data_IF_174661082344
#
_entry.id   IF_174661082344
#
_cell.length_a   1.000
_cell.length_b   1.000
_cell.length_c   1.000
_cell.angle_alpha   90.00
_cell.angle_beta   90.00
_cell.angle_gamma   90.00
#
_symmetry.space_group_name_H-M   'P 1'
#
loop_
_entity.id
_entity.type
_entity.pdbx_description
1 polymer ?
#
# COMPACT_ATOMS: atom_id res chain seq x y z
N UNK A 1 -72.57 21.16 -11.32
CA UNK A 1 -74.06 19.89 -12.25
C UNK A 1 -74.27 19.00 -11.70
N UNK A 2 -75.64 18.90 -11.54
CA UNK A 2 -76.58 17.62 -10.75
C UNK A 2 -76.17 16.31 -11.93
N UNK A 3 -76.14 15.28 -10.81
CA UNK A 3 -76.42 13.90 -11.02
C UNK A 3 -76.17 13.31 -11.88
N UNK A 4 -76.25 11.91 -12.15
CA UNK A 4 -76.58 10.75 -12.80
C UNK A 4 -77.27 9.56 -11.22
N UNK A 5 -78.60 9.79 -10.97
CA UNK A 5 -79.31 8.86 -10.27
C UNK A 5 -80.00 7.38 -11.22
N UNK A 6 -78.98 6.82 -11.16
CA UNK A 6 -79.89 5.39 -11.93
C UNK A 6 -79.71 4.22 -12.20
N UNK A 7 -79.27 3.39 -11.25
CA UNK A 7 -79.82 2.09 -11.35
C UNK A 7 -80.19 1.25 -9.99
N UNK A 8 -80.26 1.28 -9.34
CA UNK A 8 -81.63 0.22 -8.64
C UNK A 8 -82.19 -0.62 -9.66
N UNK A 9 -81.70 -1.91 -9.38
CA UNK A 9 -82.04 -3.29 -9.70
C UNK A 9 -81.42 -4.14 -8.15
N UNK A 10 -82.24 -4.27 -7.35
CA UNK A 10 -82.25 -5.74 -6.85
C UNK A 10 -83.09 -6.56 -7.43
N UNK A 11 -82.31 -8.02 -7.77
CA UNK A 11 -83.25 -9.00 -7.75
C UNK A 11 -83.57 -9.90 -6.99
N UNK A 12 -84.18 -9.85 -6.04
CA UNK A 12 -84.66 -11.12 -5.33
C UNK A 12 -83.98 -12.50 -5.39
N UNK A 13 -83.67 -12.72 -4.09
CA UNK A 13 -83.31 -14.34 -3.28
C UNK A 13 -83.84 -15.36 -4.04
N UNK A 14 -82.70 -16.19 -4.82
CA UNK A 14 -82.44 -17.39 -5.63
C UNK A 14 -81.33 -18.09 -4.76
N UNK A 15 -81.71 -18.82 -4.26
CA UNK A 15 -80.87 -20.07 -3.39
C UNK A 15 -79.94 -20.74 -4.53
N UNK A 16 -78.57 -20.27 -4.77
CA UNK A 16 -77.31 -20.59 -5.17
C UNK A 16 -76.42 -20.89 -4.27
N UNK A 17 -76.00 -21.63 -3.01
CA UNK A 17 -75.02 -21.90 -2.93
C UNK A 17 -73.63 -20.59 -3.10
N UNK A 18 -74.06 -20.24 -1.33
CA UNK A 18 -72.63 -19.80 -1.26
C UNK A 18 -71.32 -20.17 -1.29
N UNK A 19 -70.79 -20.10 -2.59
CA UNK A 19 -69.24 -20.39 -2.34
C UNK A 19 -68.95 -19.26 -0.88
N UNK A 20 -68.34 -19.88 0.05
CA UNK A 20 -67.60 -18.74 0.74
C UNK A 20 -66.54 -18.34 0.18
N UNK A 21 -66.45 -17.20 -0.71
CA UNK A 21 -65.35 -16.37 -0.96
C UNK A 21 -64.78 -15.91 -0.09
N UNK A 22 -63.34 -16.78 0.46
CA UNK A 22 -62.77 -16.61 1.82
C UNK A 22 -62.20 -15.14 1.28
N UNK A 23 -62.83 -14.15 1.14
CA UNK A 23 -62.48 -12.84 1.37
C UNK A 23 -61.78 -12.61 2.78
N UNK A 24 -61.26 -12.92 3.31
CA UNK A 24 -59.95 -12.84 4.57
C UNK A 24 -59.73 -11.28 5.01
N UNK A 25 -60.67 -10.92 5.96
CA UNK A 25 -59.94 -9.50 6.41
C UNK A 25 -59.10 -8.82 5.99
N UNK A 26 -57.56 -9.88 5.87
CA UNK A 26 -56.46 -9.14 5.46
C UNK A 26 -56.66 -8.93 3.77
N UNK A 27 -57.13 -9.36 3.18
CA UNK A 27 -57.59 -8.97 1.53
C UNK A 27 -57.95 -7.33 1.68
N UNK A 28 -58.71 -6.98 2.22
CA UNK A 28 -59.03 -5.35 2.46
C UNK A 28 -58.39 -4.51 2.47
N UNK A 29 -58.81 -3.65 1.04
CA UNK A 29 -57.39 -2.41 1.32
C UNK A 29 -57.75 -1.09 2.35
N UNK A 30 -56.65 -1.16 3.26
CA UNK A 30 -56.56 -0.27 4.09
C UNK A 30 -56.63 0.84 3.49
N UNK A 31 -57.72 2.11 3.79
CA UNK A 31 -57.80 3.17 3.49
C UNK A 31 -57.39 4.41 4.19
N UNK A 32 -56.19 5.17 3.88
CA UNK A 32 -55.74 6.30 4.50
C UNK A 32 -54.74 5.97 5.44
N UNK A 33 -54.30 4.79 5.58
CA UNK A 33 -52.86 3.84 6.23
C UNK A 33 -51.49 4.32 5.56
N UNK A 34 -51.50 5.19 4.48
CA UNK A 34 -50.01 5.58 3.91
C UNK A 34 -49.55 6.27 4.76
N UNK A 35 -48.04 6.40 4.75
CA UNK A 35 -47.06 7.22 5.20
C UNK A 35 -47.62 8.65 5.14
N UNK A 36 -48.01 9.64 4.16
CA UNK A 36 -48.60 10.80 4.21
C UNK A 36 -49.85 11.21 4.59
N UNK A 37 -50.44 9.85 5.73
CA UNK A 37 -51.57 10.04 6.77
C UNK A 37 -51.03 9.64 8.21
N UNK A 38 -50.26 8.92 8.39
CA UNK A 38 -50.13 8.66 9.54
C UNK A 38 -48.70 8.98 9.93
N UNK A 39 -47.94 9.87 9.48
CA UNK A 39 -46.70 10.35 9.82
C UNK A 39 -47.26 12.14 9.55
N UNK A 40 -46.60 12.86 10.31
CA UNK A 40 -46.21 14.11 10.23
C UNK A 40 -45.30 14.78 8.59
N UNK A 41 -46.80 15.29 8.03
CA UNK A 41 -45.65 16.12 6.70
C UNK A 41 -44.86 17.17 7.51
N UNK A 42 -43.70 16.54 7.38
CA UNK A 42 -42.43 17.78 7.69
C UNK A 42 -41.01 17.22 7.13
N UNK A 43 -40.39 18.11 6.93
CA UNK A 43 -38.99 17.89 6.05
C UNK A 43 -37.76 17.23 7.11
N UNK A 44 -36.92 16.78 6.82
CA UNK A 44 -36.37 15.90 7.98
C UNK A 44 -35.47 17.07 8.38
N UNK A 45 -34.74 16.74 9.94
CA UNK A 45 -33.69 17.44 10.18
C UNK A 45 -32.63 17.25 9.43
N UNK A 46 -31.78 18.49 8.87
CA UNK A 46 -30.39 18.58 8.39
C UNK A 46 -29.68 17.79 9.21
N UNK A 47 -29.10 17.42 9.51
CA UNK A 47 -28.09 16.60 10.11
C UNK A 47 -26.44 17.10 10.36
N UNK A 48 -25.69 17.58 10.31
CA UNK A 48 -24.60 18.39 10.29
C UNK A 48 -23.57 17.25 9.85
N UNK A 49 -22.74 17.97 8.70
CA UNK A 49 -22.16 16.53 7.63
C UNK A 49 -20.31 16.90 8.04
N UNK A 50 -19.78 15.99 8.68
CA UNK A 50 -18.41 16.16 9.07
C UNK A 50 -17.39 15.14 8.33
N UNK A 51 -17.65 14.80 7.15
CA UNK A 51 -17.19 14.15 6.43
C UNK A 51 -16.17 15.19 5.16
N UNK A 52 -16.76 16.17 5.35
CA UNK A 52 -15.65 17.05 3.74
C UNK A 52 -14.59 17.87 5.14
N UNK A 53 -13.24 17.01 4.32
CA UNK A 53 -11.96 17.66 4.74
C UNK A 53 -11.97 19.29 4.59
N UNK A 54 -11.36 19.68 5.68
CA UNK A 54 -11.53 21.62 5.50
C UNK A 54 -10.09 21.96 5.44
N UNK A 55 -9.05 21.02 5.32
CA UNK A 55 -7.35 21.52 5.23
C UNK A 55 -6.49 20.31 4.59
N UNK A 56 -6.76 21.12 3.06
CA UNK A 56 -5.74 19.58 2.91
C UNK A 56 -4.14 20.48 2.53
N UNK A 57 -3.16 19.52 3.18
CA UNK A 57 -2.21 19.76 3.46
C UNK A 57 -0.93 19.34 2.09
N UNK A 58 -0.28 19.96 1.72
CA UNK A 58 0.91 19.60 0.59
C UNK A 58 2.24 19.56 1.28
N UNK A 59 2.81 18.51 1.46
CA UNK A 59 4.54 18.09 1.55
C UNK A 59 4.98 19.46 0.23
N UNK A 60 6.14 20.54 -0.16
CA UNK A 60 6.55 21.08 -1.18
C UNK A 60 8.02 20.86 -0.51
N UNK A 61 8.61 20.34 0.50
CA UNK A 61 10.39 20.57 0.67
C UNK A 61 10.66 19.14 1.37
N UNK A 62 11.52 18.12 1.10
CA UNK A 62 12.37 17.21 1.42
C UNK A 62 13.40 17.49 1.69
N UNK A 63 14.42 17.14 2.77
CA UNK A 63 15.80 17.35 3.40
C UNK A 63 16.28 16.21 3.60
N UNK A 64 16.66 15.50 2.94
CA UNK A 64 17.66 14.08 3.28
C UNK A 64 18.88 14.73 3.55
N UNK A 65 18.98 13.76 4.84
CA UNK A 65 20.17 13.75 5.58
C UNK A 65 20.98 12.61 5.96
N UNK A 66 21.95 12.20 5.22
CA UNK A 66 22.49 11.13 5.37
C UNK A 66 24.19 11.13 6.21
N UNK A 67 23.82 10.47 7.11
CA UNK A 67 25.36 10.41 8.05
C UNK A 67 26.03 9.40 8.48
N UNK A 68 26.09 8.98 6.90
CA UNK A 68 27.09 7.64 6.65
C UNK A 68 28.50 7.77 6.37
N UNK A 69 29.46 7.16 7.26
CA UNK A 69 30.80 7.24 7.04
C UNK A 69 31.14 5.70 6.44
N UNK A 70 31.21 6.02 5.52
CA UNK A 70 31.45 4.48 4.71
C UNK A 70 32.46 3.63 4.74
N UNK A 71 32.39 2.82 5.38
CA UNK A 71 33.85 1.30 5.78
C UNK A 71 34.15 1.99 7.31
N UNK A 72 33.80 2.85 7.71
CA UNK A 72 33.90 2.68 9.10
C UNK A 72 32.44 2.67 10.39
N UNK A 73 32.78 1.78 11.10
CA UNK A 73 31.93 1.43 12.00
C UNK A 73 31.68 2.54 13.70
N UNK A 74 30.51 2.77 13.81
CA UNK A 74 30.58 3.80 14.84
C UNK A 74 30.86 3.09 16.10
N UNK A 75 31.48 3.30 17.27
CA UNK A 75 32.04 2.60 18.11
C UNK A 75 31.29 1.92 19.43
N UNK A 76 29.87 2.49 18.97
CA UNK A 76 28.67 1.56 19.99
C UNK A 76 27.98 0.24 19.41
N UNK A 77 28.35 0.36 18.37
CA UNK A 77 27.65 -0.99 17.27
C UNK A 77 28.98 -2.22 17.02
N UNK A 78 28.43 -3.35 17.87
CA UNK A 78 29.40 -4.58 17.11
C UNK A 78 28.54 -4.80 16.16
N UNK A 79 29.05 -5.50 15.06
CA UNK A 79 28.70 -5.86 14.17
C UNK A 79 29.23 -7.70 13.96
N UNK A 80 28.05 -8.39 13.83
CA UNK A 80 28.07 -10.03 13.84
C UNK A 80 28.67 -10.04 11.80
N UNK A 81 29.87 -11.48 12.12
CA UNK A 81 29.78 -11.61 10.71
C UNK A 81 29.32 -12.70 10.51
N UNK A 82 28.20 -12.91 9.03
CA UNK A 82 27.50 -11.76 8.71
C UNK A 82 26.89 -10.85 9.07
N UNK A 83 26.33 -9.37 8.33
CA UNK A 83 25.88 -8.50 8.60
C UNK A 83 24.99 -7.62 7.45
N UNK A 84 23.94 -7.35 7.95
CA UNK A 84 23.30 -6.09 6.51
C UNK A 84 23.93 -5.04 6.23
N UNK A 85 24.34 -5.06 5.05
CA UNK A 85 24.83 -3.88 4.47
C UNK A 85 24.28 -3.04 3.76
N UNK A 86 24.05 -3.42 2.92
CA UNK A 86 22.47 -2.76 1.98
C UNK A 86 21.84 -1.76 2.53
N UNK A 87 22.56 -0.08 1.51
CA UNK A 87 22.23 1.48 1.90
C UNK A 87 21.41 1.10 0.44
N UNK A 88 19.97 2.04 0.69
CA UNK A 88 19.36 2.15 -0.56
C UNK A 88 19.53 1.25 -1.64
N UNK A 89 19.41 -0.11 -1.16
CA UNK A 89 19.34 -1.04 -1.96
C UNK A 89 21.14 -1.21 -2.74
N UNK A 90 21.79 -0.34 -2.01
CA UNK A 90 23.42 -0.80 -3.12
C UNK A 90 24.14 -1.07 -1.46
N UNK A 91 25.23 -1.68 -2.10
CA UNK A 91 26.51 -2.07 -1.23
C UNK A 91 27.46 -1.19 -1.15
N UNK A 92 27.56 -0.23 0.00
CA UNK A 92 28.43 0.98 0.15
C UNK A 92 29.91 0.44 0.17
N UNK A 93 29.97 -0.68 0.08
CA UNK A 93 31.23 -1.19 0.06
C UNK A 93 31.84 -1.49 -1.54
N UNK A 94 31.44 -1.72 -2.44
CA UNK A 94 31.27 -2.27 -3.95
C UNK A 94 31.73 -1.09 -4.92
N UNK A 95 32.08 0.16 -3.94
CA UNK A 95 32.31 1.39 -4.52
C UNK A 95 33.52 1.86 -3.89
N UNK A 96 33.78 3.11 -4.54
CA UNK A 96 34.36 4.17 -3.19
C UNK A 96 33.82 4.79 -2.43
N UNK A 97 34.29 4.85 -1.27
CA UNK A 97 33.21 5.75 -0.33
C UNK A 97 32.12 7.25 -0.53
N UNK A 98 33.30 8.27 -1.26
CA UNK A 98 32.66 9.37 -2.01
C UNK A 98 31.65 8.83 -2.90
N UNK A 99 31.74 7.74 -3.76
CA UNK A 99 30.84 7.73 -5.25
C UNK A 99 29.57 6.51 -4.60
N UNK A 100 29.33 5.85 -3.27
CA UNK A 100 28.50 5.18 -2.45
C UNK A 100 27.96 6.43 -1.55
N UNK A 101 28.28 7.20 -1.51
CA UNK A 101 27.08 8.33 -0.71
C UNK A 101 26.65 8.70 -1.67
N UNK A 102 27.21 9.62 -2.91
CA UNK A 102 26.37 10.00 -4.17
C UNK A 102 25.12 9.03 -4.59
N UNK A 103 25.31 8.07 -4.40
CA UNK A 103 25.05 7.38 -5.44
C UNK A 103 23.79 6.58 -4.70
N UNK A 104 23.97 6.42 -3.31
CA UNK A 104 23.30 6.28 -1.99
C UNK A 104 22.64 7.53 -2.07
N UNK A 105 22.61 8.46 -1.89
CA UNK A 105 22.04 9.72 -1.96
C UNK A 105 20.66 10.04 -3.17
N UNK A 106 21.65 9.98 -4.50
CA UNK A 106 20.72 9.94 -5.64
C UNK A 106 19.72 8.60 -5.87
N UNK A 107 20.09 7.50 -5.40
CA UNK A 107 18.78 6.69 -5.07
C UNK A 107 17.66 7.10 -4.17
N UNK A 108 18.36 7.37 -2.67
CA UNK A 108 17.41 7.89 -1.88
C UNK A 108 16.37 8.63 -2.15
N UNK A 109 17.01 9.86 -2.94
CA UNK A 109 15.60 11.18 -3.70
C UNK A 109 15.30 10.25 -4.75
N UNK A 110 15.29 9.30 -5.45
CA UNK A 110 14.41 8.98 -6.26
C UNK A 110 12.98 8.38 -5.82
N UNK A 111 13.61 7.44 -4.88
CA UNK A 111 12.77 6.33 -4.15
C UNK A 111 11.71 7.43 -3.31
N UNK A 112 11.83 8.20 -3.29
CA UNK A 112 10.79 9.92 -2.50
C UNK A 112 10.28 10.19 -3.68
N UNK A 113 11.03 10.65 -4.75
CA UNK A 113 10.24 11.19 -5.80
C UNK A 113 8.95 10.33 -6.47
N UNK A 114 8.83 9.23 -6.53
CA UNK A 114 8.13 8.09 -6.90
C UNK A 114 7.18 8.42 -6.11
N UNK A 115 6.90 8.79 -4.63
CA UNK A 115 5.52 9.56 -3.63
C UNK A 115 5.01 11.10 -3.96
N UNK A 116 6.20 11.49 -4.68
CA UNK A 116 5.78 13.44 -4.55
C UNK A 116 7.04 13.94 -5.39
N UNK A 117 6.45 14.01 -7.04
CA UNK A 117 7.48 14.27 -8.04
C UNK A 117 7.52 15.78 -8.00
N UNK A 118 7.21 16.69 -7.01
CA UNK A 118 7.14 17.99 -6.98
C UNK A 118 7.68 18.66 -5.83
N UNK A 119 8.60 17.70 -4.96
CA UNK A 119 9.38 18.16 -4.36
C UNK A 119 10.93 18.23 -4.60
N UNK A 120 11.77 19.46 -4.22
CA UNK A 120 13.01 20.02 -4.18
C UNK A 120 13.96 19.69 -3.11
N UNK A 121 14.97 18.85 -3.51
CA UNK A 121 15.51 17.89 -2.59
C UNK A 121 16.99 19.59 -2.30
N UNK A 122 16.79 19.76 -0.56
CA UNK A 122 17.70 20.72 -0.52
C UNK A 122 19.16 19.54 -0.45
N UNK A 123 19.91 20.16 -1.12
CA UNK A 123 21.47 19.26 -0.46
C UNK A 123 21.97 20.26 1.16
N UNK A 124 22.43 19.42 1.96
CA UNK A 124 22.63 19.89 3.14
C UNK A 124 24.10 20.83 3.39
N UNK A 125 24.77 20.88 2.10
CA UNK A 125 26.05 21.87 1.71
C UNK A 125 25.59 23.38 1.09
N UNK A 126 24.36 23.38 1.34
CA UNK A 126 23.90 24.85 1.13
C UNK A 126 24.28 25.81 2.31
N UNK A 127 24.40 26.85 2.03
CA UNK A 127 24.98 27.63 3.33
C UNK A 127 23.23 27.91 4.11
N UNK A 128 23.41 27.58 5.68
CA UNK A 128 22.72 28.05 6.65
C UNK A 128 21.04 28.55 6.38
N UNK A 129 20.20 27.36 5.74
CA UNK A 129 18.66 27.53 6.16
C UNK A 129 18.47 28.28 7.21
N UNK A 130 18.20 29.30 7.51
CA UNK A 130 17.65 29.89 8.48
C UNK A 130 16.04 29.26 8.50
N UNK A 131 16.15 27.87 9.60
CA UNK A 131 14.96 27.49 9.65
C UNK A 131 14.14 28.53 11.15
N UNK A 132 12.95 28.36 10.18
CA UNK A 132 12.12 29.34 10.99
C UNK A 132 11.96 28.99 12.28
N UNK A 133 11.56 30.14 13.35
CA UNK A 133 11.94 29.86 14.54
C UNK A 133 10.89 28.30 14.83
N UNK A 134 11.19 27.29 16.16
CA UNK A 134 10.43 26.05 16.12
C UNK A 134 9.44 26.10 16.16
N UNK A 135 8.63 25.74 15.14
CA UNK A 135 6.73 25.62 14.96
C UNK A 135 6.60 24.78 16.35
N UNK A 136 5.59 24.98 17.02
CA UNK A 136 4.50 24.21 17.84
C UNK A 136 4.58 23.18 17.30
N UNK A 137 5.62 22.33 18.15
CA UNK A 137 6.18 20.44 18.08
C UNK A 137 4.59 19.56 18.05
N UNK A 138 3.30 20.79 18.43
CA UNK A 138 2.14 19.77 19.22
C UNK A 138 1.63 19.39 17.25
N UNK A 139 2.23 20.34 16.30
CA UNK A 139 1.47 19.74 14.77
C UNK A 139 2.53 18.78 13.99
N UNK A 140 3.78 18.56 14.43
CA UNK A 140 4.81 17.20 14.13
C UNK A 140 4.60 16.28 13.80
N UNK A 141 4.96 15.73 12.85
CA UNK A 141 4.42 13.74 12.51
C UNK A 141 6.36 13.52 12.79
N UNK A 142 6.27 12.98 13.24
CA UNK A 142 7.70 11.95 13.51
C UNK A 142 7.67 10.44 13.34
N UNK A 143 8.39 9.85 12.56
CA UNK A 143 8.46 8.59 12.43
C UNK A 143 9.84 7.81 12.93
N UNK A 144 10.17 6.91 13.70
CA UNK A 144 11.11 6.31 14.24
C UNK A 144 11.42 4.60 14.26
N UNK A 145 12.54 4.33 13.76
CA UNK A 145 12.53 2.93 13.30
C UNK A 145 12.94 1.92 14.86
N UNK A 146 12.87 2.01 15.99
CA UNK A 146 13.04 1.49 16.89
C UNK A 146 12.61 2.45 17.89
N UNK A 147 12.09 1.38 19.64
CA UNK A 147 12.43 2.02 20.63
C UNK A 147 13.58 2.71 21.18
N UNK A 148 14.34 3.75 21.88
CA UNK A 148 15.08 4.15 22.66
C UNK A 148 16.01 3.01 23.36
N UNK A 149 15.61 1.95 23.48
CA UNK A 149 16.45 0.31 24.37
C UNK A 149 16.50 -0.51 22.68
N UNK A 150 16.01 -0.44 22.01
CA UNK A 150 16.04 -1.23 20.73
C UNK A 150 17.26 -1.20 19.90
N UNK A 151 17.62 -2.15 19.12
CA UNK A 151 18.54 -2.04 18.18
C UNK A 151 18.29 -2.63 16.75
N UNK A 152 18.28 -1.90 15.72
CA UNK A 152 18.45 -2.06 14.31
C UNK A 152 18.77 -3.73 14.19
N UNK A 153 17.67 -4.10 13.27
CA UNK A 153 18.25 -5.63 12.65
C UNK A 153 19.67 -6.11 11.91
N UNK A 154 20.32 -6.90 12.15
CA UNK A 154 21.60 -7.17 11.70
C UNK A 154 22.07 -8.31 11.09
N UNK A 155 20.61 -8.59 10.59
CA UNK A 155 20.29 -10.14 10.03
C UNK A 155 20.65 -9.75 8.28
N UNK A 156 22.15 -10.12 7.72
CA UNK A 156 22.64 -10.24 6.69
C UNK A 156 21.51 -9.79 5.22
N UNK A 157 20.30 -11.42 5.39
CA UNK A 157 19.65 -11.02 4.28
C UNK A 157 18.88 -9.81 4.20
N UNK A 158 18.87 -8.81 5.08
CA UNK A 158 17.84 -7.71 5.00
C UNK A 158 19.13 -6.26 4.48
N UNK A 159 18.77 -5.46 4.20
CA UNK A 159 18.91 -4.20 4.22
C UNK A 159 19.14 -3.86 5.49
N UNK A 160 20.69 -3.13 5.90
CA UNK A 160 20.68 -2.01 6.67
C UNK A 160 20.05 -0.67 7.23
N UNK A 161 19.46 -0.41 6.08
CA UNK A 161 18.22 0.36 6.24
C UNK A 161 16.62 0.22 6.22
N UNK A 162 17.00 -0.98 6.64
CA UNK A 162 15.59 -1.63 6.58
C UNK A 162 14.29 -1.42 6.84
N UNK A 163 14.24 0.44 7.72
CA UNK A 163 12.72 1.14 8.26
C UNK A 163 12.73 2.29 6.65
N UNK A 164 13.88 2.75 6.34
CA UNK A 164 13.93 3.55 5.21
C UNK A 164 13.17 2.61 3.65
N UNK A 165 13.75 1.50 4.11
CA UNK A 165 13.37 0.42 2.90
C UNK A 165 11.55 0.23 2.96
N UNK A 166 11.52 0.03 4.26
CA UNK A 166 10.09 -0.14 4.03
C UNK A 166 9.31 0.87 3.51
N UNK A 167 9.38 2.32 3.98
CA UNK A 167 8.99 3.34 3.95
C UNK A 167 8.94 3.93 2.16
N UNK A 168 10.16 3.80 1.85
CA UNK A 168 10.09 4.28 0.97
C UNK A 168 10.19 3.30 -0.26
N UNK A 169 10.07 2.13 -0.43
CA UNK A 169 10.06 0.69 -1.43
C UNK A 169 9.52 -0.50 -1.04
N UNK A 170 8.06 -0.51 -0.32
CA UNK A 170 7.73 -1.08 0.76
C UNK A 170 7.52 -2.64 -0.40
N UNK A 171 6.90 -2.74 -1.73
CA UNK A 171 6.34 -4.03 -1.99
C UNK A 171 8.17 -4.98 -2.39
N UNK A 172 9.33 -4.31 -2.53
CA UNK A 172 10.31 -4.86 -2.55
C UNK A 172 10.90 -5.57 -1.32
N UNK A 173 10.99 -4.70 -0.24
CA UNK A 173 11.25 -5.68 0.87
C UNK A 173 10.14 -6.22 1.51
N UNK A 174 8.68 -5.89 1.30
CA UNK A 174 7.79 -6.79 1.89
C UNK A 174 7.61 -8.44 0.88
N UNK A 175 8.61 -8.64 -0.41
CA UNK A 175 8.64 -9.64 -1.41
C UNK A 175 9.51 -10.70 -0.47
N UNK A 176 10.90 -9.60 -0.31
CA UNK A 176 12.28 -10.27 0.05
C UNK A 176 11.63 -10.37 1.33
N UNK A 177 11.04 -9.90 2.28
CA UNK A 177 11.00 -10.45 3.74
C UNK A 177 10.05 -11.72 3.75
N UNK A 178 8.59 -11.99 2.56
CA UNK A 178 7.83 -12.99 2.76
C UNK A 178 8.57 -14.65 1.83
N UNK A 179 9.71 -14.04 1.41
CA UNK A 179 10.61 -15.47 0.78
C UNK A 179 11.35 -15.72 1.88
N UNK A 180 11.56 -15.02 2.67
CA UNK A 180 12.50 -15.81 4.13
C UNK A 180 11.34 -16.04 5.05
N UNK A 181 10.19 -15.84 5.11
CA UNK A 181 9.24 -16.48 5.85
C UNK A 181 9.21 -17.95 6.01
N UNK A 182 8.93 -18.81 6.58
CA UNK A 182 8.71 -20.35 6.42
C UNK A 182 7.46 -20.69 5.58
N UNK A 183 6.40 -19.61 5.34
CA UNK A 183 5.07 -20.27 4.40
C UNK A 183 5.52 -19.91 3.23
N UNK A 184 6.62 -19.20 2.82
CA UNK A 184 7.29 -19.19 1.18
C UNK A 184 7.44 -20.41 0.59
N UNK A 185 8.06 -21.56 1.39
CA UNK A 185 8.15 -23.09 1.47
C UNK A 185 7.29 -23.52 0.88
N UNK A 186 5.72 -22.87 0.13
CA UNK A 186 4.98 -23.71 0.32
C UNK A 186 4.62 -23.26 -1.44
N UNK A 187 5.86 -22.78 -2.81
CA UNK A 187 5.67 -22.66 -3.91
C UNK A 187 7.53 -22.85 -3.81
N UNK A 188 7.42 -24.41 -4.12
CA UNK A 188 8.27 -25.17 -4.70
C UNK A 188 9.09 -24.38 -6.18
N UNK A 189 9.91 -23.42 -6.03
CA UNK A 189 10.82 -22.92 -7.12
C UNK A 189 10.79 -21.25 -7.13
N UNK A 190 10.13 -20.51 -6.09
CA UNK A 190 10.82 -18.89 -6.07
C UNK A 190 11.71 -19.13 -4.90
N UNK A 191 12.94 -18.77 -5.11
CA UNK A 191 13.88 -18.36 -4.36
C UNK A 191 14.46 -16.92 -4.40
N UNK A 192 14.95 -16.86 -3.32
CA UNK A 192 15.43 -14.77 -3.58
C UNK A 192 16.15 -14.98 -4.81
N UNK A 193 17.06 -15.48 -5.12
CA UNK A 193 17.71 -15.53 -6.34
C UNK A 193 16.74 -15.40 -7.87
N UNK A 194 15.71 -16.01 -7.19
CA UNK A 194 14.33 -15.84 -9.18
C UNK A 194 14.12 -14.42 -8.69
N UNK A 195 13.83 -13.52 -7.41
CA UNK A 195 13.47 -12.33 -7.08
C UNK A 195 14.50 -11.33 -7.37
N UNK A 196 16.03 -11.60 -6.96
CA UNK A 196 17.19 -10.60 -6.26
C UNK A 196 18.48 -11.33 -8.20
N UNK A 197 18.30 -12.12 -9.23
CA UNK A 197 19.36 -12.67 -9.82
C UNK A 197 18.70 -12.91 -11.37
N UNK A 198 18.10 -12.13 -12.23
CA UNK A 198 18.09 -12.28 -13.32
C UNK A 198 18.58 -11.50 -14.34
N UNK A 199 20.16 -10.48 -14.20
CA UNK A 199 20.74 -10.17 -15.21
C UNK A 199 22.11 -9.70 -14.66
N UNK A 200 22.79 -10.32 -14.43
CA UNK A 200 24.16 -10.56 -15.45
C UNK A 200 24.72 -11.06 -15.92
N UNK A 201 24.15 -12.56 -16.23
CA UNK A 201 24.34 -13.67 -17.40
C UNK A 201 24.58 -13.09 -18.99
N UNK A 202 23.30 -12.60 -19.37
CA UNK A 202 22.89 -11.87 -20.38
C UNK A 202 23.51 -10.90 -21.25
N UNK A 203 23.88 -10.15 -19.84
CA UNK A 203 24.97 -8.94 -20.68
C UNK A 203 26.04 -8.97 -21.12
N UNK A 204 26.93 -10.66 -19.91
CA UNK A 204 28.17 -10.52 -20.11
C UNK A 204 27.72 -11.73 -21.68
N UNK A 205 27.43 -12.48 -22.12
CA UNK A 205 27.22 -13.04 -23.40
C UNK A 205 26.67 -12.16 -24.83
N UNK A 206 25.63 -11.09 -24.10
CA UNK A 206 26.00 -10.47 -25.70
C UNK A 206 26.76 -9.37 -25.98
N UNK A 207 28.14 -9.26 -24.74
CA UNK A 207 29.07 -8.32 -25.19
C UNK A 207 30.40 -9.20 -25.88
N UNK A 208 29.71 -10.18 -26.25
CA UNK A 208 31.23 -11.28 -26.71
C UNK A 208 30.93 -11.41 -28.26
N UNK A 209 29.80 -11.41 -28.77
CA UNK A 209 29.63 -11.93 -29.94
C UNK A 209 29.16 -11.16 -31.18
N UNK A 210 28.68 -9.81 -31.27
CA UNK A 210 28.34 -9.19 -32.51
C UNK A 210 28.39 -7.51 -32.28
N UNK A 211 29.63 -7.10 -32.55
CA UNK A 211 30.04 -5.48 -32.77
C UNK A 211 29.30 -4.74 -33.56
N UNK A 212 28.34 -5.01 -34.28
CA UNK A 212 27.61 -3.94 -35.00
C UNK A 212 26.29 -3.57 -35.06
N UNK A 213 25.66 -4.03 -33.59
CA UNK A 213 24.79 -2.79 -33.23
C UNK A 213 24.99 -2.01 -32.23
N UNK A 214 25.24 -0.51 -32.48
CA UNK A 214 25.05 0.70 -31.73
C UNK A 214 23.72 0.78 -32.04
N UNK A 215 23.17 0.48 -30.64
CA UNK A 215 22.15 1.20 -30.06
C UNK A 215 22.46 2.59 -29.53
N UNK A 216 21.78 3.41 -30.48
CA UNK A 216 22.21 4.29 -30.21
C UNK A 216 20.85 5.06 -29.03
N UNK A 217 20.98 4.83 -27.45
CA UNK A 217 19.88 5.39 -26.81
C UNK A 217 20.38 5.72 -25.50
N UNK A 218 20.78 7.28 -25.21
CA UNK A 218 21.59 7.52 -24.10
C UNK A 218 20.35 7.35 -22.38
N UNK A 219 19.91 6.21 -22.39
CA UNK A 219 19.17 6.37 -21.16
C UNK A 219 19.62 4.91 -20.17
N UNK A 220 20.95 5.08 -19.59
CA UNK A 220 21.40 4.35 -18.66
C UNK A 220 20.09 4.04 -17.73
N UNK A 221 19.22 3.33 -17.76
CA UNK A 221 18.65 2.77 -16.44
C UNK A 221 19.68 1.67 -16.41
N UNK A 222 20.41 1.79 -15.36
CA UNK A 222 21.45 1.12 -14.70
C UNK A 222 20.84 -0.15 -14.02
N UNK A 223 20.08 -1.18 -14.06
CA UNK A 223 20.94 -2.27 -13.31
C UNK A 223 20.29 -2.18 -11.97
N UNK A 224 18.77 -2.67 -12.04
CA UNK A 224 18.43 -3.09 -10.37
C UNK A 224 17.68 -4.47 -9.76
N UNK A 225 17.95 -5.50 -9.50
CA UNK A 225 17.70 -6.90 -10.11
C UNK A 225 16.27 -6.78 -8.83
N UNK A 226 15.38 -6.65 -9.53
CA UNK A 226 14.04 -7.58 -8.58
C UNK A 226 13.39 -7.48 -9.51
N UNK A 227 13.39 -8.45 -10.69
CA UNK A 227 12.87 -8.27 -11.97
C UNK A 227 10.95 -9.03 -11.92
N UNK A 228 10.63 -8.53 -10.74
CA UNK A 228 8.70 -8.95 -11.43
C UNK A 228 8.19 -7.90 -12.31
N UNK A 229 8.05 -8.29 -13.37
CA UNK A 229 7.59 -7.66 -14.43
C UNK A 229 6.40 -6.59 -14.37
N UNK A 230 6.99 -5.43 -14.91
CA UNK A 230 5.87 -4.30 -14.78
C UNK A 230 6.29 -3.09 -13.98
N UNK A 231 5.33 -1.75 -14.07
CA UNK A 231 5.90 -0.74 -13.28
C UNK A 231 4.30 -0.38 -12.14
N UNK A 232 5.35 0.06 -10.89
CA UNK A 232 4.40 0.13 -9.92
C UNK A 232 3.12 0.69 -10.26
N UNK A 233 2.78 1.67 -10.96
CA UNK A 233 1.79 2.53 -11.52
C UNK A 233 0.77 1.91 -12.78
N UNK A 234 1.32 0.43 -13.54
CA UNK A 234 0.48 0.09 -14.04
C UNK A 234 -0.11 -1.70 -13.21
N UNK A 235 -1.44 -1.33 -13.31
CA UNK A 235 -2.35 -2.37 -12.64
C UNK A 235 -2.65 -3.83 -13.56
N UNK A 236 -2.15 -3.32 -14.29
CA UNK A 236 -2.05 -4.68 -15.58
C UNK A 236 -1.20 -5.85 -15.05
N UNK A 237 0.02 -5.08 -15.02
CA UNK A 237 1.29 -5.91 -14.21
C UNK A 237 1.06 -6.59 -13.20
N UNK A 238 2.51 -7.56 -12.63
CA UNK A 238 2.24 -8.10 -11.53
C UNK A 238 2.59 -7.02 -10.38
N UNK A 239 3.74 -6.21 -10.99
CA UNK A 239 4.08 -5.28 -10.02
C UNK A 239 3.35 -4.47 -9.46
N UNK A 240 2.56 -3.69 -10.64
CA UNK A 240 1.57 -3.18 -10.24
C UNK A 240 0.10 -3.41 -9.70
N UNK A 241 0.15 -4.78 -9.85
CA UNK A 241 -1.35 -5.20 -9.18
C UNK A 241 -0.62 -5.51 -7.54
N UNK A 242 0.57 -5.96 -7.66
CA UNK A 242 1.03 -6.27 -5.89
C UNK A 242 0.70 -4.77 -4.92
N UNK A 243 1.31 -3.67 -5.73
CA UNK A 243 0.95 -2.02 -5.04
C UNK A 243 -0.41 -2.08 -5.11
N UNK A 244 -0.81 -2.13 -6.29
CA UNK A 244 -2.24 -1.80 -5.78
C UNK A 244 -3.53 -2.31 -4.44
N UNK A 245 -2.82 -3.82 -4.97
CA UNK A 245 -3.48 -4.88 -3.05
C UNK A 245 -2.77 -4.13 -2.05
N UNK A 246 -1.45 -4.28 -1.98
CA UNK A 246 -0.57 -3.48 -0.71
C UNK A 246 -1.38 -1.85 -0.75
N UNK A 247 -1.63 -1.28 -1.30
CA UNK A 247 -2.55 -0.27 -0.91
C UNK A 247 -3.95 -0.36 -0.67
N UNK A 248 -4.54 -0.95 -1.07
CA UNK A 248 -6.12 -1.40 -0.60
C UNK A 248 -5.83 -2.05 1.11
N UNK A 249 -5.21 -3.01 0.86
CA UNK A 249 -4.92 -3.62 2.47
C UNK A 249 -4.31 -2.58 3.53
N UNK A 250 -3.37 -1.94 2.99
CA UNK A 250 -3.07 -0.93 4.10
C UNK A 250 -3.93 0.01 4.17
N UNK A 251 -4.45 0.86 3.32
CA UNK A 251 -5.80 1.49 4.04
C UNK A 251 -6.88 0.74 4.34
N UNK A 252 -6.89 -0.22 4.44
CA UNK A 252 -8.54 -0.74 4.48
C UNK A 252 -7.73 -1.42 6.70
N UNK A 253 -6.78 -1.73 6.81
CA UNK A 253 -6.53 -1.94 7.98
C UNK A 253 -6.34 -0.30 9.04
N UNK A 254 -5.97 0.94 8.51
CA UNK A 254 -5.81 1.88 9.14
C UNK A 254 -6.97 2.17 9.09
N UNK A 255 -8.09 1.83 8.17
CA UNK A 255 -9.57 2.52 8.75
C UNK A 255 -10.12 1.84 9.48
N UNK A 256 -9.83 0.63 9.55
CA UNK A 256 -10.39 -0.54 10.71
C UNK A 256 -9.61 -0.04 11.74
N UNK A 257 -8.65 0.33 12.31
CA UNK A 257 -7.89 0.45 13.60
C UNK A 257 -8.06 1.47 14.07
N UNK A 258 -7.90 2.61 13.37
CA UNK A 258 -8.04 4.02 13.81
C UNK A 258 -8.95 4.59 13.89
N UNK A 259 -9.11 5.61 15.04
CA UNK A 259 -9.99 6.62 15.04
C UNK A 259 -10.28 7.67 14.04
N UNK A 260 -11.24 7.90 13.28
CA UNK A 260 -11.77 8.71 12.02
C UNK A 260 -10.95 10.20 12.16
N UNK A 261 -10.75 10.83 12.99
CA UNK A 261 -10.08 11.91 12.97
C UNK A 261 -8.75 11.98 12.60
N UNK A 262 -8.24 10.62 13.21
CA UNK A 262 -6.77 10.29 13.06
C UNK A 262 -6.63 9.69 11.80
N UNK A 263 -7.39 8.96 10.77
CA UNK A 263 -7.56 8.63 9.86
C UNK A 263 -7.27 9.83 8.91
N UNK A 264 -8.45 10.27 8.58
CA UNK A 264 -8.43 11.60 7.92
C UNK A 264 -6.98 12.27 7.93
N UNK A 265 -6.60 12.90 9.37
CA UNK A 265 -4.95 13.27 9.36
C UNK A 265 -4.02 12.64 8.58
N UNK A 266 -3.90 11.39 9.12
CA UNK A 266 -2.35 10.86 8.27
C UNK A 266 -3.09 10.31 6.69
N UNK A 267 -3.92 9.76 6.85
CA UNK A 267 -4.46 8.99 5.53
C UNK A 267 -5.27 9.52 3.87
N UNK A 268 -5.34 10.80 4.55
CA UNK A 268 -6.01 11.45 3.52
C UNK A 268 -5.68 13.06 3.21
N UNK A 269 -5.02 13.67 4.40
CA UNK A 269 -4.89 15.33 4.39
C UNK A 269 -3.14 15.66 3.46
N UNK A 270 -2.81 14.58 3.22
CA UNK A 270 -1.41 15.20 2.26
C UNK A 270 -0.74 13.31 1.90
N UNK A 271 -0.46 13.69 0.50
CA UNK A 271 -0.61 12.48 -0.02
C UNK A 271 0.99 11.77 0.06
N UNK A 272 2.11 12.63 0.51
CA UNK A 272 3.18 12.26 0.80
C UNK A 272 3.30 11.37 2.45
N UNK A 273 2.51 11.61 3.30
CA UNK A 273 2.13 11.82 4.57
C UNK A 273 1.30 10.23 4.90
N UNK A 274 0.56 10.13 3.72
CA UNK A 274 -0.40 9.05 3.53
C UNK A 274 0.20 7.85 2.85
N UNK A 275 0.83 8.06 1.94
CA UNK A 275 2.08 6.77 1.63
C UNK A 275 2.76 6.54 2.72
N UNK A 276 3.65 7.45 3.34
CA UNK A 276 4.73 6.92 4.76
C UNK A 276 3.67 6.36 5.42
N UNK A 277 3.00 6.81 6.01
CA UNK A 277 2.04 6.04 7.05
C UNK A 277 1.31 4.54 6.50
N UNK A 278 1.08 4.24 5.46
CA UNK A 278 0.81 3.30 4.47
C UNK A 278 1.38 2.26 4.71
N UNK A 279 2.81 2.71 4.40
CA UNK A 279 4.47 2.14 4.13
C UNK A 279 4.78 1.53 5.33
N UNK A 280 4.57 2.59 6.60
CA UNK A 280 5.10 2.39 8.11
C UNK A 280 4.38 1.53 8.66
N UNK A 281 2.75 0.61 7.78
CA UNK A 281 2.70 -0.29 8.89
C UNK A 281 3.16 -1.62 8.36
N UNK A 282 3.82 -1.54 7.19
CA UNK A 282 4.67 -2.70 6.51
C UNK A 282 5.90 -2.96 7.77
N UNK A 283 6.39 -1.42 7.55
CA UNK A 283 7.80 -1.72 8.41
C UNK A 283 7.41 -1.94 10.05
N UNK A 284 6.11 -1.83 10.50
CA UNK A 284 5.70 -2.17 11.75
C UNK A 284 5.89 -3.67 11.90
N UNK A 285 4.91 -4.07 10.93
CA UNK A 285 4.73 -5.73 10.83
C UNK A 285 6.53 -6.29 10.66
N UNK A 286 7.02 -5.97 9.81
CA UNK A 286 8.55 -6.91 9.21
C UNK A 286 9.15 -6.23 10.50
N UNK A 287 9.62 -5.52 11.01
CA UNK A 287 10.76 -4.96 12.06
C UNK A 287 9.95 -5.71 13.39
N UNK A 288 8.72 -5.94 13.85
CA UNK A 288 8.05 -6.61 14.89
C UNK A 288 9.40 -8.32 15.13
N UNK A 289 9.12 -8.96 13.61
CA UNK A 289 9.72 -10.07 13.61
C UNK A 289 10.95 -10.58 13.98
N UNK A 290 11.93 -9.39 14.08
CA UNK A 290 13.13 -8.79 14.79
C UNK A 290 13.52 -8.00 15.72
N UNK A 291 12.81 -8.11 16.76
CA UNK A 291 12.57 -7.55 17.85
C UNK A 291 12.61 -5.94 17.95
N UNK A 292 12.56 -5.21 17.24
CA UNK A 292 12.27 -4.24 16.72
C UNK A 292 10.58 -3.30 16.42
N UNK A 293 10.28 -2.39 17.32
CA UNK A 293 9.26 -1.83 17.33
C UNK A 293 9.20 -0.12 16.83
N UNK A 294 9.00 -0.01 15.69
CA UNK A 294 9.08 1.25 14.98
C UNK A 294 7.70 2.18 15.95
N UNK A 295 8.44 3.79 16.14
CA UNK A 295 7.44 4.25 16.71
C UNK A 295 6.74 5.59 15.91
N UNK A 296 5.57 6.11 16.28
CA UNK A 296 5.14 7.10 15.32
C UNK A 296 4.48 8.26 16.18
N UNK A 297 4.35 9.68 15.95
CA UNK A 297 3.83 10.40 16.47
C UNK A 297 3.02 10.97 15.49
N UNK A 298 1.32 11.11 15.55
CA UNK A 298 1.02 10.41 16.76
C UNK A 298 0.71 9.00 16.62
N UNK A 299 0.97 8.41 18.00
CA UNK A 299 1.22 7.23 17.80
C UNK A 299 0.05 6.42 17.08
N UNK A 300 0.37 5.53 16.91
CA UNK A 300 -0.84 4.54 15.90
C UNK A 300 -1.07 3.66 17.08
N UNK A 301 -2.25 2.68 17.33
CA UNK A 301 -2.81 1.33 17.62
C UNK A 301 -1.89 0.09 17.19
N UNK A 302 -1.56 -0.77 17.83
CA UNK A 302 -0.57 -2.08 16.96
C UNK A 302 -1.39 -2.67 15.73
N UNK A 303 -0.81 -2.46 14.72
CA UNK A 303 -1.57 -3.03 13.22
C UNK A 303 -1.10 -4.36 12.99
N UNK A 304 0.14 -5.19 13.15
CA UNK A 304 0.78 -6.13 12.84
C UNK A 304 0.07 -7.22 12.70
N UNK A 305 -0.77 -7.48 13.44
CA UNK A 305 -1.42 -8.93 14.18
C UNK A 305 -2.80 -8.68 13.03
N UNK A 306 -3.11 -7.73 12.29
CA UNK A 306 -4.35 -7.68 11.86
C UNK A 306 -4.36 -8.42 10.70
N UNK A 307 -6.05 -9.05 11.03
CA UNK A 307 -6.21 -10.18 9.90
C UNK A 307 -5.97 -10.16 8.28
N UNK A 308 -6.40 -8.75 7.63
CA UNK A 308 -5.86 -8.45 6.59
C UNK A 308 -4.48 -8.47 6.35
N UNK A 309 -3.33 -8.54 6.62
CA UNK A 309 -2.10 -9.17 6.80
C UNK A 309 -2.25 -10.91 6.18
N UNK A 310 -3.15 -11.56 6.03
CA UNK A 310 -3.18 -13.12 5.91
C UNK A 310 -3.89 -13.01 4.40
N UNK A 311 -4.72 -11.83 3.97
CA UNK A 311 -5.19 -11.74 2.74
C UNK A 311 -3.59 -10.82 1.94
N UNK A 312 -2.84 -10.47 2.80
CA UNK A 312 -1.83 -9.87 1.98
C UNK A 312 -0.48 -10.45 1.11
N UNK A 313 -0.56 -11.85 2.25
CA UNK A 313 -0.01 -12.67 2.50
C UNK A 313 0.01 -14.02 1.39
N UNK A 314 -1.61 -14.33 1.37
CA UNK A 314 -1.74 -15.05 0.30
C UNK A 314 -2.06 -14.65 -1.42
N UNK A 315 -2.22 -13.38 -1.45
CA UNK A 315 -2.24 -12.47 -2.71
C UNK A 315 -0.72 -12.49 -3.36
N UNK A 316 0.48 -12.02 -2.33
CA UNK A 316 1.88 -12.44 -2.69
C UNK A 316 1.89 -13.86 -2.94
N UNK A 317 0.99 -14.48 -2.18
CA UNK A 317 1.54 -16.01 -2.69
C UNK A 317 1.13 -16.37 -4.18
N UNK A 318 0.08 -16.37 -4.33
CA UNK A 318 -0.74 -16.59 -5.94
C UNK A 318 0.07 -15.88 -6.43
N UNK A 319 1.04 -14.36 -6.56
CA UNK A 319 1.27 -13.64 -7.64
C UNK A 319 2.81 -14.38 -7.39
N UNK A 320 3.67 -14.28 -6.90
CA UNK A 320 4.97 -15.35 -6.65
C UNK A 320 4.31 -16.25 -7.46
N UNK A 321 3.74 -17.62 -6.90
CA UNK A 321 3.45 -18.60 -8.10
C UNK A 321 3.31 -18.50 -9.25
N UNK A 322 2.96 -17.47 -9.79
CA UNK A 322 2.75 -17.46 -11.50
C UNK A 322 4.03 -17.43 -12.14
N UNK A 323 4.96 -16.18 -11.29
CA UNK A 323 6.14 -16.10 -11.98
C UNK A 323 7.41 -16.56 -12.52
N UNK A 324 7.30 -18.25 -12.26
CA UNK A 324 8.16 -18.66 -13.74
C UNK A 324 7.47 -19.21 -14.73
N UNK A 325 5.74 -19.00 -14.76
CA UNK A 325 5.32 -19.60 -15.47
C UNK A 325 5.35 -18.37 -16.86
N UNK A 326 5.54 -17.33 -16.21
CA UNK A 326 5.64 -16.17 -16.78
C UNK A 326 6.67 -15.81 -17.39
N UNK A 327 7.86 -16.29 -16.75
CA UNK A 327 9.21 -15.63 -17.21
C UNK A 327 9.79 -17.05 -18.26
N UNK A 328 9.27 -17.86 -18.01
CA UNK A 328 9.89 -19.50 -19.13
C UNK A 328 9.54 -19.75 -20.41
N UNK A 329 7.58 -19.16 -19.88
CA UNK A 329 6.90 -19.57 -20.99
C UNK A 329 6.04 -18.70 -21.66
N UNK A 330 6.49 -16.88 -20.96
CA UNK A 330 5.64 -15.83 -21.70
C UNK A 330 4.54 -16.01 -21.42
N UNK A 331 3.96 -16.78 -20.72
CA UNK A 331 2.19 -16.36 -20.14
C UNK A 331 1.83 -15.37 -19.93
N UNK A 332 0.32 -14.67 -19.93
CA UNK A 332 0.05 -13.68 -19.68
C UNK A 332 -0.53 -13.93 -18.60
N UNK A 333 -0.33 -13.02 -17.45
CA UNK A 333 -0.50 -12.66 -15.98
C UNK A 333 -2.27 -13.03 -15.60
N UNK A 334 -2.24 -13.58 -14.48
CA UNK A 334 -3.69 -13.78 -14.40
C UNK A 334 -4.26 -12.96 -12.87
N UNK A 335 -5.05 -12.26 -12.92
CA UNK A 335 -5.40 -11.19 -11.87
C UNK A 335 -6.53 -12.14 -10.92
N UNK A 336 -6.95 -12.64 -11.56
CA UNK A 336 -7.72 -13.20 -10.80
C UNK A 336 -7.91 -15.22 -10.83
N UNK A 337 -8.36 -15.65 -9.67
CA UNK A 337 -8.36 -16.97 -9.28
C UNK A 337 -9.76 -17.48 -10.51
N UNK A 338 -10.36 -16.43 -10.84
CA UNK A 338 -11.87 -16.90 -11.85
C UNK A 338 -11.24 -16.98 -13.27
N UNK A 339 -10.38 -16.85 -13.70
CA UNK A 339 -9.75 -17.44 -15.01
C UNK A 339 -9.47 -18.69 -15.47
N UNK A 340 -10.09 -19.33 -14.80
CA UNK A 340 -9.34 -20.65 -15.26
C UNK A 340 -11.26 -20.83 -16.48
N UNK A 341 -10.84 -21.42 -17.36
CA UNK A 341 -11.77 -21.73 -18.65
C UNK A 341 -12.28 -20.49 -19.34
N UNK A 342 -11.89 -20.34 -20.62
CA UNK A 342 -12.53 -20.88 -22.12
C UNK A 342 -11.48 -21.41 -22.64
N UNK A 343 -11.82 -22.84 -22.45
CA UNK A 343 -11.10 -24.02 -23.69
C UNK A 343 -12.47 -23.59 -25.17
#
# INVERSE_FOLDING_TARGET
MKMDVELVHSPVVGLAEEEEVDMTDWNLPLAFMKKRHTEKIEGSKALAQSWRMKDRMKTVSVALVLCLNVGVDPPDVVKTSPCAKLECWIDPLSTSPQKALETIGANLQKQYENWQPRVAAINPNHPLVQMPLPPSMKNCIQLAACEASELLPMNPDLPADLFTSCLTTPIKIALRWFCMQKGAKLVPGVTLDLIENFLPWLAVLLHGVLPHLRCSDENQDHLHPSRIPGRLNDRRTPLGELNWIFTAITDTIAWNVLPRDLFQKLFRQDLLVASLFRNFLLAERIMRSYNCTPFSSPRLPPTYMHAMWQAWDLAVDICLSQLPTIIEEGTAFRVSMTDTASV
#
